data_IF_360894057005
#
_entry.id   IF_360894057005
#
_cell.length_a   1.000
_cell.length_b   1.000
_cell.length_c   1.000
_cell.angle_alpha   90.00
_cell.angle_beta   90.00
_cell.angle_gamma   90.00
#
_symmetry.space_group_name_H-M   'P 1'
#
loop_
_entity.id
_entity.type
_entity.pdbx_description
1 polymer ?
#
# COMPACT_ATOMS: atom_id res chain seq x y z
N UNK A 1 -17.53 25.44 16.39
CA UNK A 1 -16.91 24.09 15.98
C UNK A 1 -16.31 24.02 14.68
N UNK A 2 -15.38 23.77 14.27
CA UNK A 2 -14.88 24.04 13.45
C UNK A 2 -14.50 22.73 12.50
N UNK A 3 -15.55 22.72 11.45
CA UNK A 3 -15.16 21.88 10.57
C UNK A 3 -14.02 21.72 9.97
N UNK A 4 -13.52 19.84 10.02
CA UNK A 4 -12.34 20.31 9.07
C UNK A 4 -12.34 19.78 7.93
N UNK A 5 -11.38 20.80 7.32
CA UNK A 5 -11.23 21.31 6.11
C UNK A 5 -10.60 20.18 5.21
N UNK A 6 -11.45 19.88 3.99
CA UNK A 6 -10.33 18.72 3.72
C UNK A 6 -9.19 18.92 3.48
N UNK A 7 -7.85 19.86 3.62
CA UNK A 7 -6.49 20.26 3.04
C UNK A 7 -6.19 19.55 4.83
N UNK A 8 -6.15 19.43 5.78
CA UNK A 8 -5.90 18.87 6.72
C UNK A 8 -5.41 17.03 6.66
N UNK A 9 -6.48 16.83 5.69
CA UNK A 9 -6.15 15.17 5.04
C UNK A 9 -4.45 15.07 4.54
N UNK A 10 -4.73 15.51 3.36
CA UNK A 10 -3.69 15.37 1.88
C UNK A 10 -2.28 15.33 2.44
N UNK A 11 -2.05 15.83 3.74
CA UNK A 11 -0.66 15.35 4.23
C UNK A 11 -0.49 14.52 5.01
N UNK A 12 -1.24 13.95 5.44
CA UNK A 12 -1.11 12.40 6.46
C UNK A 12 -0.99 11.38 5.14
N UNK A 13 -1.95 11.54 3.79
CA UNK A 13 -2.10 10.35 3.28
C UNK A 13 -0.76 11.00 2.05
N UNK A 14 0.68 11.11 2.54
CA UNK A 14 1.36 11.48 1.63
C UNK A 14 2.09 10.06 0.99
N UNK A 15 2.19 9.97 0.07
CA UNK A 15 3.02 8.90 -0.71
C UNK A 15 4.35 8.84 0.23
N UNK A 16 4.77 10.05 0.47
CA UNK A 16 6.37 10.13 1.15
C UNK A 16 6.70 9.21 2.31
N UNK A 17 5.69 9.05 2.50
CA UNK A 17 5.79 8.26 3.77
C UNK A 17 5.94 6.74 3.82
N UNK A 18 5.51 5.70 2.77
CA UNK A 18 5.56 4.94 2.08
C UNK A 18 6.71 4.43 1.11
N UNK A 19 7.97 5.89 1.25
CA UNK A 19 8.99 5.77 0.01
C UNK A 19 9.81 4.98 0.36
N UNK A 20 10.34 4.76 1.94
CA UNK A 20 11.21 3.98 2.43
C UNK A 20 10.81 2.84 2.25
N UNK A 21 9.33 1.90 2.02
CA UNK A 21 9.16 0.85 1.70
C UNK A 21 9.51 -0.24 0.26
N UNK A 22 9.73 0.76 -0.39
CA UNK A 22 9.98 0.43 -1.70
C UNK A 22 12.04 0.18 -1.80
N UNK A 23 12.72 0.63 -0.64
CA UNK A 23 13.63 -0.35 -0.60
C UNK A 23 14.15 -1.17 0.94
N UNK A 24 12.71 -1.48 1.01
CA UNK A 24 13.04 -2.57 1.94
C UNK A 24 12.74 -3.88 1.59
N UNK A 25 12.29 -3.90 0.43
CA UNK A 25 12.82 -5.72 -0.36
C UNK A 25 13.42 -5.70 -1.30
N UNK A 26 14.72 -4.35 -1.48
CA UNK A 26 15.47 -4.72 -2.57
C UNK A 26 16.61 -5.50 -2.53
N UNK A 27 16.92 -6.35 -4.24
CA UNK A 27 17.55 -7.47 -4.11
C UNK A 27 18.97 -7.33 -3.88
N UNK A 28 19.84 -6.02 -4.36
CA UNK A 28 21.09 -5.71 -4.39
C UNK A 28 21.19 -6.05 -2.40
N UNK A 29 20.76 -5.64 -1.75
CA UNK A 29 20.86 -5.72 -0.27
C UNK A 29 21.47 -7.37 0.28
N UNK A 30 20.97 -8.52 -0.66
CA UNK A 30 20.75 -9.77 -0.36
C UNK A 30 21.45 -10.35 -1.04
N UNK A 31 21.85 -9.72 -2.63
CA UNK A 31 23.40 -9.89 -2.72
C UNK A 31 24.32 -10.01 -2.11
N UNK A 32 24.20 -8.31 -2.17
CA UNK A 32 25.78 -8.26 -1.02
C UNK A 32 26.15 -8.86 0.42
N UNK A 33 24.38 -8.77 0.86
CA UNK A 33 24.83 -10.08 2.15
C UNK A 33 25.46 -11.36 1.99
N UNK A 34 24.73 -12.04 0.26
CA UNK A 34 25.34 -13.25 -0.09
C UNK A 34 27.22 -13.35 -0.11
N UNK A 35 27.84 -12.02 -0.39
CA UNK A 35 28.70 -12.06 -1.14
C UNK A 35 29.92 -11.94 0.49
N UNK A 36 29.15 -11.67 1.19
CA UNK A 36 29.84 -11.41 2.54
C UNK A 36 30.00 -12.51 3.63
N UNK A 37 32.05 -12.42 3.71
CA UNK A 37 32.63 -14.21 4.21
C UNK A 37 31.67 -14.30 5.38
N UNK A 38 31.00 -15.65 5.63
CA UNK A 38 30.64 -16.11 6.90
C UNK A 38 29.17 -16.17 7.26
N UNK A 39 28.65 -15.49 6.37
CA UNK A 39 27.02 -15.20 6.63
C UNK A 39 26.23 -16.36 6.40
N UNK A 40 26.04 -16.98 6.68
CA UNK A 40 24.87 -18.59 6.68
C UNK A 40 23.08 -18.11 6.34
N UNK A 41 22.80 -19.15 5.53
CA UNK A 41 21.33 -18.95 4.30
C UNK A 41 20.58 -18.49 5.71
N UNK A 42 20.51 -19.08 7.44
CA UNK A 42 19.76 -19.03 7.93
C UNK A 42 19.83 -17.42 8.73
N UNK A 43 20.87 -16.71 9.01
CA UNK A 43 20.70 -15.50 8.82
C UNK A 43 20.30 -14.42 7.83
N UNK A 44 20.60 -14.61 6.59
CA UNK A 44 19.51 -13.99 5.17
C UNK A 44 18.26 -14.46 5.66
N UNK A 45 17.89 -15.75 5.88
CA UNK A 45 15.99 -15.89 6.01
C UNK A 45 15.62 -15.45 7.46
N UNK A 46 16.42 -15.10 8.27
CA UNK A 46 16.09 -13.93 9.47
C UNK A 46 16.06 -12.60 8.82
N UNK A 47 16.77 -11.84 8.17
CA UNK A 47 16.37 -10.56 7.86
C UNK A 47 15.56 -10.63 7.32
N UNK A 48 15.68 -11.48 6.08
CA UNK A 48 14.47 -11.46 5.24
C UNK A 48 13.22 -11.40 5.50
N UNK A 49 12.71 -12.10 6.95
CA UNK A 49 11.75 -12.31 7.87
C UNK A 49 11.20 -10.80 8.02
N UNK A 50 12.50 -10.29 8.91
CA UNK A 50 12.18 -8.96 9.65
C UNK A 50 11.88 -7.73 8.61
N UNK A 51 12.43 -7.54 7.64
CA UNK A 51 11.79 -6.94 6.13
C UNK A 51 10.72 -7.00 5.88
N UNK A 52 10.54 -8.40 5.75
CA UNK A 52 8.96 -8.41 5.33
C UNK A 52 7.87 -8.23 6.34
N UNK A 53 8.03 -8.32 7.71
CA UNK A 53 7.31 -8.19 8.63
C UNK A 53 6.91 -6.64 8.40
N UNK A 54 8.14 -5.79 8.35
CA UNK A 54 8.02 -4.00 8.49
C UNK A 54 7.30 -3.88 7.55
N UNK A 55 7.70 -4.44 6.30
CA UNK A 55 6.90 -4.32 4.81
C UNK A 55 5.36 -4.61 5.23
N UNK A 56 4.83 -5.67 5.79
CA UNK A 56 3.54 -5.71 6.21
C UNK A 56 2.78 -4.74 7.26
N UNK A 57 4.16 -3.70 7.71
CA UNK A 57 3.61 -2.90 8.49
C UNK A 57 3.13 -2.09 7.97
N UNK A 58 3.65 -1.47 7.06
CA UNK A 58 3.02 -0.83 5.85
C UNK A 58 2.01 -1.09 5.04
N UNK A 59 2.09 -1.82 4.52
CA UNK A 59 0.36 -2.63 4.04
C UNK A 59 -0.53 -2.13 4.88
N UNK A 60 -0.56 -2.48 6.18
CA UNK A 60 -1.38 -2.22 7.37
C UNK A 60 -1.79 -0.95 7.76
N UNK A 61 -1.08 0.11 7.29
CA UNK A 61 -1.42 0.97 7.07
C UNK A 61 -2.05 1.85 6.19
N UNK A 62 -1.29 1.42 4.75
CA UNK A 62 -2.00 1.56 3.69
C UNK A 62 -3.28 1.39 3.59
N UNK A 63 -3.74 0.23 3.86
CA UNK A 63 -4.97 -0.24 4.17
C UNK A 63 -6.05 0.51 5.12
N UNK A 64 -5.35 0.82 6.25
CA UNK A 64 -6.30 1.91 7.07
C UNK A 64 -6.70 3.34 6.39
N UNK A 65 -5.82 3.87 6.03
CA UNK A 65 -5.75 5.34 5.07
C UNK A 65 -6.69 4.82 3.72
N UNK A 66 -6.36 3.95 2.87
CA UNK A 66 -7.67 3.44 1.67
C UNK A 66 -9.23 3.83 2.50
N UNK A 67 -9.59 3.09 4.23
CA UNK A 67 -10.33 2.63 4.52
C UNK A 67 -10.86 4.06 4.76
N UNK A 68 -9.94 5.00 5.33
CA UNK A 68 -10.40 6.21 5.77
C UNK A 68 -10.94 7.11 4.63
N UNK A 69 -10.28 7.36 2.88
CA UNK A 69 -10.93 7.53 2.74
C UNK A 69 -12.17 7.06 1.87
N UNK A 70 -12.10 6.09 1.64
CA UNK A 70 -13.48 5.77 1.24
C UNK A 70 -14.50 6.05 1.71
N UNK A 71 -14.71 5.90 3.39
CA UNK A 71 -15.66 6.64 4.69
C UNK A 71 -15.61 8.15 3.75
N UNK A 72 -15.02 8.62 4.16
CA UNK A 72 -14.59 10.33 3.71
C UNK A 72 -16.01 10.10 2.51
N UNK A 73 -15.46 9.50 1.43
CA UNK A 73 -16.23 9.60 0.13
C UNK A 73 -17.66 9.44 0.69
N UNK A 74 -17.85 7.99 1.20
CA UNK A 74 -19.18 7.81 1.19
C UNK A 74 -20.40 8.17 2.16
N UNK A 75 -19.52 9.52 3.14
CA UNK A 75 -20.24 10.37 3.95
C UNK A 75 -20.84 11.70 2.97
N UNK A 76 -19.91 11.97 1.70
CA UNK A 76 -20.17 12.97 1.02
C UNK A 76 -21.08 12.48 -0.12
N UNK A 77 -21.20 11.34 -0.27
CA UNK A 77 -22.69 10.83 -1.40
C UNK A 77 -23.84 10.90 0.07
N UNK A 78 -23.35 10.46 1.01
CA UNK A 78 -24.35 10.24 2.00
C UNK A 78 -25.26 11.76 2.11
N UNK A 79 -24.95 12.59 2.26
CA UNK A 79 -24.87 13.78 2.61
C UNK A 79 -25.60 14.67 1.25
N UNK A 80 -24.96 14.23 -0.07
CA UNK A 80 -24.95 15.29 -1.41
C UNK A 80 -27.02 15.43 -1.67
N UNK A 81 -27.75 14.72 -0.81
CA UNK A 81 -29.45 14.67 -1.40
C UNK A 81 -29.58 14.15 -2.64
N UNK A 82 -28.99 13.47 -3.12
CA UNK A 82 -28.98 13.12 -4.93
C UNK A 82 -28.56 12.00 -4.82
N UNK A 83 -29.12 10.51 -5.60
CA UNK A 83 -28.44 9.23 -5.29
C UNK A 83 -27.74 9.69 -6.67
N UNK A 84 -26.72 9.63 -6.47
CA UNK A 84 -25.43 9.03 -7.36
C UNK A 84 -24.97 7.94 -7.87
N UNK A 85 -25.74 6.78 -7.78
CA UNK A 85 -25.19 5.75 -8.05
C UNK A 85 -23.84 5.24 -8.90
N UNK A 86 -23.74 6.12 -9.54
CA UNK A 86 -22.37 6.44 -10.32
C UNK A 86 -21.28 6.51 -9.61
N UNK A 87 -21.43 7.30 -8.35
CA UNK A 87 -20.02 7.76 -7.97
C UNK A 87 -19.88 6.71 -6.95
N UNK A 88 -20.83 5.64 -6.44
CA UNK A 88 -21.17 4.85 -5.52
C UNK A 88 -20.83 3.67 -6.43
N UNK A 89 -20.62 3.24 -7.57
CA UNK A 89 -20.25 1.90 -8.20
C UNK A 89 -19.01 2.25 -8.67
N UNK A 90 -18.91 3.28 -8.85
CA UNK A 90 -17.10 3.76 -9.45
C UNK A 90 -16.22 3.68 -7.59
N UNK A 91 -16.60 4.16 -6.57
CA UNK A 91 -15.74 3.63 -5.03
C UNK A 91 -16.00 2.43 -5.10
N UNK A 92 -17.08 1.76 -5.37
CA UNK A 92 -16.97 -0.28 -5.64
C UNK A 92 -15.68 -0.97 -6.37
N UNK A 93 -15.67 -0.06 -7.48
CA UNK A 93 -14.93 -0.95 -8.39
C UNK A 93 -13.25 -0.39 -7.89
N UNK A 94 -13.14 0.50 -7.46
CA UNK A 94 -11.89 1.11 -6.43
C UNK A 94 -11.15 0.58 -5.97
N UNK A 95 -12.65 -0.07 -4.39
CA UNK A 95 -12.28 -0.72 -3.42
C UNK A 95 -12.02 -2.61 -4.21
N UNK A 96 -12.78 -3.45 -4.90
CA UNK A 96 -12.34 -4.46 -5.95
C UNK A 96 -10.90 -4.10 -6.41
N UNK A 97 -10.61 -3.18 -7.26
CA UNK A 97 -9.09 -3.03 -7.45
C UNK A 97 -8.16 -3.20 -6.80
N UNK A 98 -8.40 -1.94 -5.33
CA UNK A 98 -7.45 -1.85 -4.18
C UNK A 98 -7.39 -3.22 -3.82
N UNK A 99 -8.23 -4.15 -3.41
CA UNK A 99 -8.16 -5.02 -2.77
C UNK A 99 -7.75 -6.13 -3.34
N UNK A 100 -7.92 -6.68 -4.63
CA UNK A 100 -7.06 -7.95 -5.53
C UNK A 100 -6.16 -7.36 -5.89
N UNK A 101 -5.21 -5.85 -5.75
CA UNK A 101 -3.83 -5.96 -5.62
C UNK A 101 -3.34 -5.93 -4.35
N UNK A 102 -3.70 -6.05 -3.12
CA UNK A 102 -3.54 -6.13 -1.84
C UNK A 102 -3.26 -7.65 -1.60
N UNK A 103 -4.17 -8.02 -2.06
CA UNK A 103 -4.16 -9.92 -2.19
C UNK A 103 -3.46 -9.75 -2.93
N UNK A 104 -2.72 -9.91 -3.99
CA UNK A 104 -1.50 -9.88 -5.06
C UNK A 104 -0.10 -9.83 -4.29
N UNK A 105 -0.33 -8.59 -3.57
CA UNK A 105 0.92 -7.93 -3.06
C UNK A 105 1.49 -9.11 -1.95
N UNK A 106 0.65 -8.92 -1.08
CA UNK A 106 0.66 -10.07 0.59
C UNK A 106 0.94 -11.09 -0.28
N UNK A 107 0.32 -12.12 -1.14
CA UNK A 107 0.82 -13.24 -2.03
C UNK A 107 2.12 -13.51 -2.37
N UNK A 108 2.35 -12.55 -2.97
CA UNK A 108 4.02 -12.46 -3.40
C UNK A 108 5.05 -12.09 -1.99
N UNK A 109 4.70 -11.27 -0.95
CA UNK A 109 5.22 -11.21 0.06
C UNK A 109 5.39 -12.83 0.50
N UNK A 110 4.38 -13.33 0.91
CA UNK A 110 4.40 -14.45 1.34
C UNK A 110 5.74 -15.61 0.54
N UNK A 111 5.64 -15.97 -1.09
CA UNK A 111 6.85 -16.37 -1.77
C UNK A 111 7.91 -16.13 -1.49
N UNK A 112 8.04 -14.06 -1.04
CA UNK A 112 9.44 -14.07 -1.23
C UNK A 112 10.00 -14.42 0.46
N UNK A 113 8.82 -14.56 1.03
CA UNK A 113 9.61 -14.86 2.76
C UNK A 113 10.07 -16.40 2.43
N UNK A 114 9.17 -17.15 1.94
CA UNK A 114 9.65 -18.36 1.50
C UNK A 114 11.04 -19.01 0.47
N UNK A 115 11.53 -17.84 -0.01
CA UNK A 115 12.34 -17.77 -0.76
C UNK A 115 12.08 -18.29 -2.35
N UNK A 116 10.84 -18.63 -2.78
CA UNK A 116 10.05 -19.29 -4.08
C UNK A 116 10.39 -17.70 -4.38
N UNK A 117 11.09 -18.00 -5.58
CA UNK A 117 11.18 -16.91 -6.99
C UNK A 117 11.89 -15.69 -6.60
N UNK A 118 12.35 -14.94 -7.81
CA UNK A 118 12.69 -13.58 -8.04
C UNK A 118 11.45 -12.95 -7.73
N UNK A 119 11.05 -12.37 -6.62
CA UNK A 119 9.87 -12.04 -6.77
C UNK A 119 10.04 -10.06 -6.74
N UNK A 120 10.33 -10.00 -8.17
CA UNK A 120 10.24 -8.35 -8.69
C UNK A 120 9.46 -7.54 -7.85
N UNK A 121 10.49 -6.75 -7.01
CA UNK A 121 10.22 -5.73 -5.50
C UNK A 121 9.61 -4.54 -6.78
N UNK A 122 10.17 -4.73 -7.72
CA UNK A 122 9.47 -2.88 -8.86
C UNK A 122 8.25 -3.74 -9.07
N UNK A 123 7.89 -4.76 -9.26
CA UNK A 123 6.62 -5.24 -9.63
C UNK A 123 5.23 -5.31 -8.46
N UNK A 124 6.15 -5.26 -6.86
CA UNK A 124 5.26 -5.04 -6.00
C UNK A 124 5.02 -3.53 -5.56
N UNK A 125 5.98 -2.58 -5.87
CA UNK A 125 6.11 -1.17 -5.55
C UNK A 125 5.04 -0.77 -6.56
N UNK A 126 5.52 -1.01 -7.63
CA UNK A 126 4.60 -0.64 -9.18
C UNK A 126 2.91 -0.54 -8.52
N UNK A 127 2.68 -2.06 -8.08
CA UNK A 127 1.63 -2.02 -7.90
C UNK A 127 0.84 -1.17 -6.36
N UNK A 128 2.05 -1.23 -5.51
CA UNK A 128 1.46 0.06 -4.32
C UNK A 128 1.47 1.38 -4.71
N UNK A 129 2.08 2.01 -5.68
CA UNK A 129 2.29 3.12 -6.75
C UNK A 129 0.79 3.08 -7.73
N UNK A 130 0.16 2.28 -7.98
CA UNK A 130 -1.40 2.00 -8.59
C UNK A 130 -1.91 3.02 -7.28
N UNK A 131 -2.34 1.92 -6.60
CA UNK A 131 -2.89 2.07 -5.09
C UNK A 131 -3.21 3.06 -4.76
N UNK A 132 -1.50 4.15 -4.76
CA UNK A 132 -1.26 5.55 -4.30
C UNK A 132 -2.24 6.40 -5.05
N UNK A 133 -1.98 6.35 -6.05
CA UNK A 133 -2.31 6.90 -7.80
C UNK A 133 -4.12 6.90 -7.97
N UNK A 134 -4.64 5.93 -7.60
CA UNK A 134 -6.08 5.45 -7.15
C UNK A 134 -6.63 6.30 -6.00
N UNK A 135 -6.32 6.17 -5.03
CA UNK A 135 -6.11 6.97 -3.37
C UNK A 135 -6.17 8.47 -3.77
N UNK A 136 -4.94 8.90 -4.70
CA UNK A 136 -5.03 10.74 -4.67
C UNK A 136 -6.22 10.78 -6.65
N UNK A 137 -6.10 9.94 -6.74
CA UNK A 137 -7.47 10.25 -7.73
C UNK A 137 -9.06 10.51 -6.99
N UNK A 138 -8.73 10.14 -6.16
CA UNK A 138 -10.68 9.86 -5.29
C UNK A 138 -10.47 11.30 -4.38
N UNK A 139 -9.33 11.13 -3.56
CA UNK A 139 -8.96 12.44 -2.54
C UNK A 139 -9.67 14.18 -3.24
N UNK A 140 -9.47 14.62 -4.72
CA UNK A 140 -9.82 15.80 -4.77
C UNK A 140 -11.29 15.60 -5.44
N UNK A 141 -12.49 14.28 -5.88
CA UNK A 141 -13.81 14.16 -5.44
C UNK A 141 -14.35 14.31 -4.50
N UNK A 142 -13.70 15.00 -3.76
CA UNK A 142 -14.25 15.08 -1.95
C UNK A 142 -14.08 16.25 -1.51
N UNK A 143 -13.68 16.60 -2.07
CA UNK A 143 -13.74 18.46 -2.00
C UNK A 143 -14.54 19.26 -2.83
#
# INVERSE_FOLDING_TARGET
MSRPTGVEWTDEVSAERYRPMMRLLDTEDFEFLRSQPGITRRQIAKIRTHRCRIFRGYLRSLNADFGRVCMALKRLIAESGEDRPDLASLLLRHQAQFARTMIRVQFRLLLYTWGLGRVDVSGLVKLFDGMRQELMTIAPAAV
#
